data_IF_910154895024
#
_entry.id   IF_910154895024
#
_cell.length_a   1.000
_cell.length_b   1.000
_cell.length_c   1.000
_cell.angle_alpha   90.00
_cell.angle_beta   90.00
_cell.angle_gamma   90.00
#
_symmetry.space_group_name_H-M   'P 1'
#
loop_
_entity.id
_entity.type
_entity.pdbx_description
1 polymer ?
#
# COMPACT_ATOMS: atom_id res chain seq x y z
N UNK A 1 -9.49 -3.05 -32.23
CA UNK A 1 -8.79 -3.47 -33.67
C UNK A 1 -8.01 -4.49 -33.27
N UNK A 2 -7.82 -5.64 -33.55
CA UNK A 2 -7.34 -6.94 -33.34
C UNK A 2 -6.25 -6.65 -34.19
N UNK A 3 -4.50 -6.53 -34.13
CA UNK A 3 -3.60 -6.86 -34.73
C UNK A 3 -3.52 -8.56 -35.08
N UNK A 4 -3.61 -8.10 -36.83
CA UNK A 4 -3.55 -9.63 -37.21
C UNK A 4 -2.33 -9.78 -37.82
N UNK A 5 -1.52 -10.68 -37.37
CA UNK A 5 -0.34 -10.94 -37.56
C UNK A 5 0.44 -11.30 -38.95
N UNK A 6 1.30 -10.44 -39.53
CA UNK A 6 1.63 -10.76 -40.52
C UNK A 6 2.20 -12.42 -41.02
N UNK A 7 2.82 -12.88 -40.48
CA UNK A 7 2.59 -14.30 -40.44
C UNK A 7 2.10 -15.30 -40.75
N UNK A 8 0.74 -14.85 -40.60
CA UNK A 8 -0.56 -15.86 -41.68
C UNK A 8 -0.61 -15.61 -42.87
N UNK A 9 -0.25 -14.64 -43.62
CA UNK A 9 -0.87 -14.16 -44.80
C UNK A 9 0.50 -14.91 -45.54
N UNK A 10 1.51 -15.22 -45.19
CA UNK A 10 2.75 -16.11 -46.35
C UNK A 10 2.51 -17.43 -46.13
N UNK A 11 1.87 -18.05 -45.26
CA UNK A 11 1.47 -19.45 -44.71
C UNK A 11 0.11 -20.18 -46.37
N UNK A 12 -0.57 -18.94 -46.81
CA UNK A 12 -1.84 -19.20 -47.79
C UNK A 12 -1.29 -19.00 -48.96
N UNK A 13 0.13 -18.62 -49.58
CA UNK A 13 0.17 -18.38 -51.18
C UNK A 13 1.22 -19.55 -51.26
N UNK A 14 1.51 -20.10 -50.82
CA UNK A 14 2.47 -21.24 -51.09
C UNK A 14 1.84 -22.95 -51.27
N UNK A 15 0.44 -22.85 -51.41
CA UNK A 15 -0.09 -24.04 -51.38
C UNK A 15 -0.56 -24.06 -53.21
N UNK A 16 -0.64 -23.55 -54.50
CA UNK A 16 -0.83 -23.52 -55.36
C UNK A 16 0.58 -23.99 -56.18
N UNK A 17 0.61 -25.37 -56.17
CA UNK A 17 1.93 -25.55 -57.19
C UNK A 17 2.69 -25.38 -58.31
N UNK A 18 4.15 -24.98 -58.14
CA UNK A 18 5.20 -24.92 -59.07
C UNK A 18 6.82 -25.82 -58.00
N UNK A 19 6.68 -26.88 -58.92
CA UNK A 19 7.83 -28.05 -58.32
C UNK A 19 9.02 -27.26 -58.66
N UNK A 20 9.63 -26.91 -57.96
CA UNK A 20 11.44 -26.62 -57.72
C UNK A 20 11.87 -27.23 -56.42
N UNK A 21 12.29 -28.48 -56.51
CA UNK A 21 12.97 -29.18 -55.49
C UNK A 21 14.43 -28.41 -55.22
N UNK A 22 13.95 -27.52 -54.27
CA UNK A 22 15.21 -26.85 -53.47
C UNK A 22 15.35 -27.73 -51.71
N UNK A 23 17.05 -28.37 -51.87
CA UNK A 23 17.09 -29.13 -50.75
C UNK A 23 17.38 -27.66 -49.81
N UNK A 24 16.42 -27.81 -48.42
CA UNK A 24 16.55 -26.84 -47.93
C UNK A 24 17.54 -28.23 -46.32
N UNK A 25 18.82 -27.61 -46.10
CA UNK A 25 19.39 -27.82 -45.39
C UNK A 25 18.86 -27.71 -44.04
N UNK A 26 18.09 -28.27 -43.32
CA UNK A 26 17.56 -27.65 -42.25
C UNK A 26 18.76 -28.23 -41.40
N UNK A 27 19.53 -27.35 -41.12
CA UNK A 27 20.20 -26.76 -39.77
C UNK A 27 19.49 -26.79 -38.48
N UNK A 28 19.38 -28.11 -38.64
CA UNK A 28 18.80 -27.32 -36.60
C UNK A 28 19.79 -27.04 -35.57
N UNK A 29 20.30 -25.95 -35.65
CA UNK A 29 20.91 -25.33 -34.32
C UNK A 29 19.64 -24.93 -33.67
N UNK A 30 19.79 -26.32 -32.60
CA UNK A 30 19.14 -26.06 -30.98
C UNK A 30 20.42 -24.41 -30.59
N UNK A 31 19.89 -23.62 -31.11
CA UNK A 31 20.03 -22.45 -29.58
C UNK A 31 19.46 -23.19 -27.73
N UNK A 32 20.32 -24.12 -27.71
CA UNK A 32 20.12 -23.87 -26.03
C UNK A 32 19.78 -22.63 -25.93
N UNK A 33 19.16 -21.71 -25.52
CA UNK A 33 18.17 -20.94 -24.37
C UNK A 33 18.24 -21.87 -23.17
N UNK A 34 19.92 -21.11 -22.91
CA UNK A 34 20.70 -21.29 -21.46
C UNK A 34 19.57 -20.28 -20.24
N UNK A 35 18.70 -20.68 -20.08
CA UNK A 35 17.81 -19.94 -18.96
C UNK A 35 18.67 -20.20 -17.49
N UNK A 36 19.16 -19.14 -17.84
CA UNK A 36 20.15 -19.04 -16.43
C UNK A 36 19.28 -18.93 -15.64
N UNK A 37 19.50 -19.86 -14.83
CA UNK A 37 18.05 -19.95 -13.81
C UNK A 37 19.08 -18.88 -12.53
N UNK A 38 18.62 -17.34 -12.54
CA UNK A 38 18.90 -17.08 -11.62
C UNK A 38 18.76 -17.50 -10.52
N UNK A 39 19.70 -17.85 -9.02
CA UNK A 39 19.29 -18.72 -7.97
C UNK A 39 18.58 -17.77 -7.28
N UNK A 40 16.94 -17.47 -7.40
CA UNK A 40 16.63 -16.27 -6.49
C UNK A 40 17.00 -16.86 -5.22
N UNK A 41 17.86 -16.12 -4.54
CA UNK A 41 18.14 -15.82 -3.05
C UNK A 41 16.88 -16.14 -2.47
N UNK A 42 16.97 -16.40 -1.69
CA UNK A 42 15.23 -17.22 -0.62
C UNK A 42 15.18 -15.58 -0.08
N UNK A 43 14.01 -14.72 -0.48
CA UNK A 43 14.06 -13.54 -0.12
C UNK A 43 13.30 -13.73 1.40
N UNK A 44 14.24 -13.58 2.32
CA UNK A 44 13.94 -13.99 3.87
C UNK A 44 13.85 -12.39 3.98
N UNK A 45 12.48 -12.27 4.80
CA UNK A 45 12.03 -11.01 5.24
C UNK A 45 12.05 -10.81 6.98
N UNK A 46 13.34 -10.46 7.41
CA UNK A 46 13.00 -10.15 8.89
C UNK A 46 12.82 -9.01 9.24
N UNK A 47 12.58 -8.72 10.39
CA UNK A 47 12.14 -7.45 10.78
C UNK A 47 12.97 -6.50 11.73
N UNK A 48 13.83 -5.11 11.28
CA UNK A 48 13.89 -4.40 11.82
C UNK A 48 14.92 -4.12 13.02
N UNK A 49 15.96 -4.62 12.97
CA UNK A 49 16.19 -3.97 14.47
C UNK A 49 15.53 -2.87 15.40
N UNK A 50 15.29 -2.96 16.81
CA UNK A 50 14.72 -2.22 17.46
C UNK A 50 15.84 -1.35 17.86
N UNK A 51 15.15 0.04 17.38
CA UNK A 51 16.59 1.42 17.66
C UNK A 51 16.67 1.48 19.26
N UNK A 52 17.98 2.26 19.76
CA UNK A 52 17.71 2.48 21.31
C UNK A 52 17.30 3.94 21.47
N UNK A 53 16.71 4.71 20.76
CA UNK A 53 15.32 5.51 20.94
C UNK A 53 14.66 6.02 19.19
N UNK A 54 13.39 6.00 20.02
CA UNK A 54 12.42 6.88 18.65
C UNK A 54 12.48 8.37 19.22
N UNK A 55 11.84 8.98 18.11
CA UNK A 55 11.47 10.48 18.67
C UNK A 55 9.71 10.28 18.30
N UNK A 56 8.95 11.12 18.80
CA UNK A 56 7.62 11.55 18.82
C UNK A 56 7.22 12.85 19.12
N UNK A 57 6.87 13.81 18.31
CA UNK A 57 6.67 14.84 18.70
C UNK A 57 7.88 15.83 19.20
N UNK A 58 8.72 15.79 18.76
CA UNK A 58 10.15 15.92 19.10
C UNK A 58 10.30 15.80 20.56
N UNK A 59 10.22 14.54 21.42
CA UNK A 59 10.08 14.32 22.34
C UNK A 59 10.71 12.86 22.23
N UNK A 60 12.21 12.44 23.03
CA UNK A 60 12.62 11.18 22.72
C UNK A 60 12.58 10.48 24.30
N UNK A 61 12.23 9.25 23.23
CA UNK A 61 11.99 7.86 23.98
C UNK A 61 13.03 6.81 24.01
N UNK A 62 13.63 6.87 25.32
CA UNK A 62 14.33 5.52 25.74
C UNK A 62 13.97 4.14 25.21
N UNK A 63 14.46 3.17 24.16
CA UNK A 63 14.26 1.51 23.76
C UNK A 63 15.12 1.02 24.72
N UNK A 64 15.74 1.52 24.92
CA UNK A 64 16.65 0.71 25.65
C UNK A 64 16.53 -0.20 27.15
N UNK A 65 15.40 0.62 27.65
CA UNK A 65 14.74 -0.40 28.79
C UNK A 65 13.67 -1.61 28.14
N UNK A 66 13.91 -2.57 29.07
CA UNK A 66 13.64 -4.33 28.58
C UNK A 66 12.13 -4.17 28.33
N UNK A 67 11.69 -3.47 28.91
CA UNK A 67 9.86 -3.28 28.68
C UNK A 67 9.38 -2.72 27.33
N UNK A 68 10.17 -1.36 27.12
CA UNK A 68 9.64 -0.64 25.92
C UNK A 68 10.52 -1.01 24.35
N UNK A 69 11.47 -2.19 25.20
CA UNK A 69 12.02 -2.63 23.88
C UNK A 69 11.32 -3.76 23.38
N UNK A 70 10.97 -4.81 24.44
CA UNK A 70 10.03 -5.97 23.70
C UNK A 70 8.63 -5.40 23.45
N UNK A 71 8.09 -4.61 23.34
CA UNK A 71 7.27 -3.63 23.12
C UNK A 71 7.38 -3.19 21.50
N UNK A 72 7.90 -2.85 21.22
CA UNK A 72 8.80 -2.17 19.91
C UNK A 72 8.99 -3.76 19.10
N UNK A 73 9.95 -3.74 19.87
CA UNK A 73 10.01 -5.30 18.78
C UNK A 73 8.97 -6.65 18.22
N UNK A 74 7.87 -6.50 19.01
CA UNK A 74 6.31 -6.93 19.24
C UNK A 74 5.93 -6.37 17.57
N UNK A 75 5.84 -4.90 17.95
CA UNK A 75 5.44 -4.13 16.81
C UNK A 75 5.59 -3.98 15.57
N UNK A 76 7.33 -4.00 15.57
CA UNK A 76 7.74 -4.03 14.40
C UNK A 76 7.54 -5.23 13.77
N UNK A 77 7.93 -6.75 14.42
CA UNK A 77 7.45 -7.66 14.36
C UNK A 77 6.22 -8.39 13.32
N UNK A 78 5.28 -7.90 14.20
CA UNK A 78 3.49 -7.65 14.03
C UNK A 78 3.64 -6.20 12.42
N UNK A 79 4.28 -5.81 12.56
CA UNK A 79 4.05 -4.83 10.66
C UNK A 79 5.14 -5.56 9.64
N UNK A 80 5.99 -6.26 10.35
CA UNK A 80 6.73 -6.85 9.16
C UNK A 80 6.39 -8.23 8.60
N UNK A 81 5.57 -9.02 9.30
CA UNK A 81 4.61 -9.83 9.11
C UNK A 81 3.34 -9.76 8.44
N UNK A 82 2.69 -8.91 8.63
CA UNK A 82 1.62 -8.51 8.27
C UNK A 82 1.55 -7.46 6.80
N UNK A 83 2.34 -8.12 5.80
CA UNK A 83 2.56 -7.60 4.40
C UNK A 83 1.68 -6.77 3.68
N UNK A 84 0.64 -7.76 3.57
CA UNK A 84 -0.57 -7.35 2.90
C UNK A 84 -1.23 -5.65 3.11
N UNK A 85 -1.49 -5.99 5.06
CA UNK A 85 -1.69 -4.68 5.32
C UNK A 85 -0.92 -4.08 5.42
N UNK A 86 0.47 -4.24 6.01
CA UNK A 86 1.25 -2.63 6.00
C UNK A 86 1.59 -2.38 4.69
N UNK A 87 1.59 -3.08 3.30
CA UNK A 87 1.69 -2.48 2.04
C UNK A 87 0.30 -1.57 1.35
N UNK A 88 -0.89 -1.93 1.97
CA UNK A 88 -1.87 -1.39 1.86
C UNK A 88 -2.01 0.27 2.81
N UNK A 89 -1.14 0.35 4.16
CA UNK A 89 -1.02 1.27 5.02
C UNK A 89 -0.43 2.16 4.01
N UNK A 90 0.85 1.70 3.41
CA UNK A 90 1.74 2.39 3.42
C UNK A 90 1.28 2.91 1.42
N UNK A 91 0.42 2.68 1.15
CA UNK A 91 -0.07 2.67 0.06
C UNK A 91 -1.16 3.66 0.22
N UNK A 92 -1.86 3.71 1.06
CA UNK A 92 -2.29 4.75 1.63
C UNK A 92 -2.13 5.96 2.12
N UNK A 93 -1.16 5.83 2.93
CA UNK A 93 -0.59 6.53 3.22
C UNK A 93 0.59 7.73 2.44
N UNK A 94 0.63 7.08 1.50
CA UNK A 94 1.24 7.67 -0.01
C UNK A 94 -0.03 8.86 -0.31
N UNK A 95 -1.15 8.32 -0.17
CA UNK A 95 -2.28 8.85 -0.61
C UNK A 95 -3.37 10.10 0.04
N UNK A 96 -3.09 9.90 1.30
CA UNK A 96 -4.32 10.71 2.54
C UNK A 96 -3.07 11.36 2.81
N UNK A 97 -1.82 11.10 3.72
CA UNK A 97 -0.74 12.51 4.43
C UNK A 97 -0.59 13.55 3.41
N UNK A 98 -0.51 13.26 2.18
CA UNK A 98 -0.41 15.02 1.26
C UNK A 98 -1.70 15.88 1.53
N UNK A 99 -2.68 15.65 2.17
CA UNK A 99 -3.83 16.07 2.20
C UNK A 99 -4.12 16.60 3.50
N UNK A 100 -3.50 15.78 4.51
CA UNK A 100 -3.89 15.57 5.77
C UNK A 100 -2.80 16.42 6.68
N UNK A 101 -1.48 16.59 6.26
CA UNK A 101 -0.36 17.47 7.02
C UNK A 101 -0.50 19.05 6.86
N UNK A 102 -1.17 19.20 5.71
CA UNK A 102 -1.17 20.53 5.69
C UNK A 102 -2.66 21.26 6.48
N UNK A 103 -4.04 20.43 6.72
CA UNK A 103 -4.79 20.46 7.45
C UNK A 103 -3.81 20.78 9.00
N UNK A 104 -3.53 19.54 9.42
CA UNK A 104 -2.57 19.50 10.67
C UNK A 104 -1.58 20.70 10.98
N UNK A 105 -0.80 21.15 10.23
CA UNK A 105 -0.17 22.24 10.33
C UNK A 105 -0.98 23.32 10.71
N UNK A 106 -1.75 23.94 9.51
CA UNK A 106 -2.89 24.98 9.61
C UNK A 106 -3.16 25.08 10.94
N UNK A 107 -3.46 23.85 12.18
CA UNK A 107 -4.19 24.05 13.01
C UNK A 107 -2.81 24.17 14.28
N UNK A 108 -1.77 24.19 13.52
CA UNK A 108 -0.54 23.93 14.86
C UNK A 108 -0.77 22.48 15.85
N UNK A 109 -1.01 21.58 14.68
CA UNK A 109 -1.28 20.53 15.70
C UNK A 109 0.20 19.73 14.75
N UNK A 110 1.07 18.90 15.55
CA UNK A 110 2.46 18.20 15.26
C UNK A 110 2.39 17.02 14.18
N UNK A 111 3.26 17.21 13.13
CA UNK A 111 3.15 16.63 12.44
C UNK A 111 3.05 14.74 12.46
N UNK A 112 3.30 14.09 13.55
CA UNK A 112 3.40 12.97 13.86
C UNK A 112 1.75 12.28 14.60
N UNK A 113 0.70 13.54 14.54
CA UNK A 113 -0.55 13.11 14.84
C UNK A 113 -1.02 12.46 13.70
N UNK A 114 -0.68 12.51 12.47
CA UNK A 114 -1.22 11.50 11.45
C UNK A 114 -0.76 10.47 11.30
N UNK A 115 -0.08 9.61 12.52
CA UNK A 115 -0.35 8.39 12.68
C UNK A 115 -1.45 7.65 13.47
N UNK A 116 -2.01 8.54 13.93
CA UNK A 116 -3.28 8.15 14.94
C UNK A 116 -4.04 7.49 14.50
N UNK A 117 -4.46 7.77 12.69
CA UNK A 117 -5.66 7.42 11.60
C UNK A 117 -4.76 5.90 11.44
N UNK A 118 -3.40 5.99 11.41
CA UNK A 118 -2.77 4.41 10.87
C UNK A 118 -3.14 3.36 12.21
N UNK A 119 -3.54 3.91 13.81
CA UNK A 119 -3.81 2.90 14.53
C UNK A 119 -4.90 2.97 14.64
N UNK A 120 -6.14 3.81 14.16
CA UNK A 120 -7.75 4.12 14.56
C UNK A 120 -8.44 3.46 13.41
N UNK A 121 -7.69 3.36 12.02
CA UNK A 121 -8.89 2.99 10.83
C UNK A 121 -7.85 1.72 9.98
N UNK A 122 -6.01 1.46 9.98
CA UNK A 122 -4.98 1.53 9.35
C UNK A 122 -5.09 2.39 7.70
N UNK A 123 -5.55 3.76 7.94
CA UNK A 123 -5.61 4.73 6.69
C UNK A 123 -7.30 4.26 6.01
N UNK A 124 -7.86 3.61 6.77
CA UNK A 124 -9.26 3.02 5.38
C UNK A 124 -10.14 4.85 5.78
N UNK A 125 -10.52 5.20 4.67
CA UNK A 125 -11.44 5.93 4.93
C UNK A 125 -12.85 5.71 4.93
N UNK A 126 -13.03 4.22 4.78
CA UNK A 126 -14.51 3.85 4.63
C UNK A 126 -14.45 2.89 5.76
N UNK A 127 -13.85 3.04 6.75
CA UNK A 127 -13.54 1.81 7.57
C UNK A 127 -15.08 2.30 8.94
N UNK A 128 -15.27 1.63 9.57
CA UNK A 128 -16.61 1.61 10.45
C UNK A 128 -16.68 0.26 11.56
N UNK A 129 -16.20 0.94 12.73
CA UNK A 129 -16.21 -0.17 13.90
C UNK A 129 -17.74 -1.00 14.13
N UNK A 130 -17.65 -2.25 14.92
CA UNK A 130 -19.09 -2.60 15.64
C UNK A 130 -19.75 -1.66 16.66
N UNK A 131 -18.68 -0.92 17.06
CA UNK A 131 -19.37 0.02 18.04
C UNK A 131 -19.68 1.65 17.49
N UNK A 132 -19.84 1.65 16.07
CA UNK A 132 -19.91 2.61 14.92
C UNK A 132 -19.21 3.70 14.79
N UNK A 133 -17.86 4.09 15.29
CA UNK A 133 -16.96 4.58 15.04
C UNK A 133 -17.11 4.45 13.18
N UNK A 134 -16.33 5.46 12.56
CA UNK A 134 -16.38 5.76 11.27
C UNK A 134 -15.24 6.78 11.03
N UNK A 135 -14.75 6.56 9.76
CA UNK A 135 -13.79 7.29 9.10
C UNK A 135 -12.17 7.08 9.14
N UNK A 136 -11.26 7.48 8.66
CA UNK A 136 -10.13 7.95 9.19
C UNK A 136 -9.83 7.81 10.32
N UNK A 137 -10.32 9.17 11.37
CA UNK A 137 -10.09 9.36 12.76
C UNK A 137 -11.25 8.61 13.44
N UNK A 138 -11.83 7.33 13.55
CA UNK A 138 -12.99 6.58 13.76
C UNK A 138 -13.60 7.44 14.94
N UNK A 139 -14.74 8.61 14.34
CA UNK A 139 -15.35 9.63 15.32
C UNK A 139 -16.37 8.51 15.31
N UNK A 140 -16.90 8.58 16.70
CA UNK A 140 -18.35 8.20 17.24
C UNK A 140 -19.19 9.42 16.63
N UNK A 141 -20.60 9.01 16.44
CA UNK A 141 -21.66 9.84 15.92
C UNK A 141 -21.92 11.11 17.05
N UNK A 142 -22.04 11.17 18.25
CA UNK A 142 -22.27 11.69 19.00
C UNK A 142 -20.95 12.96 18.87
N UNK A 143 -20.14 12.20 19.15
CA UNK A 143 -18.37 13.38 19.04
C UNK A 143 -18.34 13.95 17.96
N UNK A 144 -18.42 13.47 16.56
CA UNK A 144 -18.71 13.72 15.17
C UNK A 144 -19.77 15.40 15.46
N UNK A 145 -20.91 15.08 15.73
CA UNK A 145 -21.91 16.55 15.80
C UNK A 145 -21.48 17.49 16.55
N UNK A 146 -20.97 16.87 18.04
CA UNK A 146 -20.15 17.93 18.78
C UNK A 146 -19.10 19.22 18.21
N UNK A 147 -18.13 18.33 17.49
CA UNK A 147 -17.11 19.16 16.70
C UNK A 147 -17.38 19.72 15.20
N UNK A 148 -18.75 19.50 14.67
CA UNK A 148 -19.65 19.85 13.60
C UNK A 148 -19.77 19.59 12.22
N UNK A 149 -19.34 18.43 12.58
CA UNK A 149 -19.65 17.24 11.48
C UNK A 149 -20.94 16.53 11.09
N UNK A 150 -21.87 16.64 10.07
CA UNK A 150 -22.93 16.43 9.44
C UNK A 150 -23.07 14.81 9.37
N UNK A 151 -23.96 14.38 10.90
CA UNK A 151 -24.00 13.49 10.46
C UNK A 151 -25.16 12.40 10.95
N UNK A 152 -25.72 12.39 9.50
CA UNK A 152 -27.31 12.10 9.42
C UNK A 152 -27.70 10.66 8.75
N UNK A 153 -29.30 10.18 8.22
CA UNK A 153 -29.06 9.32 7.18
C UNK A 153 -29.20 9.76 5.91
N UNK A 154 -28.67 10.47 5.79
CA UNK A 154 -28.46 11.33 4.04
C UNK A 154 -26.53 11.68 4.04
N UNK A 155 -26.42 11.84 4.98
CA UNK A 155 -24.68 12.25 4.77
C UNK A 155 -24.17 11.83 6.32
N UNK A 156 -22.94 11.72 5.84
CA UNK A 156 -21.49 11.26 7.21
C UNK A 156 -20.79 11.87 6.92
N UNK A 157 -20.12 12.69 7.28
CA UNK A 157 -19.12 13.73 7.32
C UNK A 157 -17.95 13.19 7.75
N UNK A 158 -17.73 11.89 8.42
CA UNK A 158 -16.96 11.00 9.59
C UNK A 158 -15.61 10.32 8.37
N UNK A 159 -16.75 10.54 7.47
CA UNK A 159 -16.10 10.07 5.76
C UNK A 159 -15.33 10.96 4.51
N UNK A 160 -15.78 12.04 5.31
CA UNK A 160 -14.69 13.06 4.69
C UNK A 160 -13.38 13.64 5.19
N UNK A 161 -12.45 13.49 4.55
CA UNK A 161 -11.26 13.21 5.05
C UNK A 161 -10.97 14.83 5.60
N UNK A 162 -10.85 15.57 4.43
CA UNK A 162 -10.85 16.79 5.01
C UNK A 162 -11.58 17.24 6.17
N UNK A 163 -13.08 17.28 6.52
CA UNK A 163 -13.78 17.87 7.22
C UNK A 163 -13.36 17.08 8.42
N UNK A 164 -13.46 15.71 9.02
CA UNK A 164 -12.81 14.66 9.85
C UNK A 164 -11.89 15.16 9.86
N UNK A 165 -11.21 15.55 9.59
CA UNK A 165 -9.27 15.96 10.11
C UNK A 165 -9.27 17.09 10.22
N UNK A 166 -10.18 18.34 9.93
CA UNK A 166 -10.47 19.68 10.94
C UNK A 166 -11.38 19.67 12.15
N UNK A 167 -12.09 18.69 12.01
CA UNK A 167 -12.79 18.53 13.12
C UNK A 167 -11.75 17.49 14.46
N UNK A 168 -10.85 16.93 13.98
CA UNK A 168 -9.82 16.01 14.48
C UNK A 168 -8.87 17.12 15.00
N UNK A 169 -8.78 18.34 14.60
CA UNK A 169 -7.73 19.43 15.10
C UNK A 169 -8.16 19.95 16.67
#
# INVERSE_FOLDING_TARGET
>A
MKHISINYILTTALALGIGISIPVLVGSTCLSEQHSVQSEVPYCVTPPTVPEQAVFDGDTIDLRRYDRRERMDRELMSFTYMHSSTMQMIKRANRYFPVIEPLLKANGIPDDFKYLMVIESNLNPIARSPAGAAGLWQFMPVTAREFGLEVNDNVDERYHIEKATAAAC
#
